data_IF_423279156849
#
_entry.id   IF_423279156849
#
_cell.length_a   1.000
_cell.length_b   1.000
_cell.length_c   1.000
_cell.angle_alpha   90.00
_cell.angle_beta   90.00
_cell.angle_gamma   90.00
#
_symmetry.space_group_name_H-M   'P 1'
#
loop_
_entity.id
_entity.type
_entity.pdbx_description
1 polymer ?
#
# COMPACT_ATOMS: atom_id res chain seq x y z
N UNK A 1 -77.55 -26.33 -20.44
CA UNK A 1 -77.41 -24.77 -20.16
C UNK A 1 -76.51 -24.25 -18.99
N UNK A 2 -74.87 -24.08 -19.55
CA UNK A 2 -73.73 -24.28 -18.85
C UNK A 2 -73.82 -22.55 -17.74
N UNK A 3 -73.83 -22.46 -16.93
CA UNK A 3 -73.32 -21.63 -16.08
C UNK A 3 -71.93 -20.52 -16.16
N UNK A 4 -71.70 -19.76 -17.21
CA UNK A 4 -70.14 -19.29 -16.59
C UNK A 4 -70.34 -18.60 -15.68
N UNK A 5 -69.06 -19.09 -14.89
CA UNK A 5 -68.10 -18.50 -14.20
C UNK A 5 -67.25 -17.47 -14.45
N UNK A 6 -67.57 -16.28 -14.35
CA UNK A 6 -66.74 -15.21 -14.41
C UNK A 6 -65.46 -15.44 -13.77
N UNK A 7 -63.98 -15.58 -14.24
CA UNK A 7 -62.88 -15.09 -13.92
C UNK A 7 -62.29 -14.04 -13.71
N UNK A 8 -61.86 -13.40 -12.78
CA UNK A 8 -61.32 -12.12 -12.50
C UNK A 8 -59.83 -12.33 -13.39
N UNK A 9 -59.72 -10.55 -14.18
CA UNK A 9 -58.65 -10.79 -15.04
C UNK A 9 -57.65 -9.68 -14.24
N UNK A 10 -56.57 -10.72 -13.90
CA UNK A 10 -55.31 -10.08 -13.10
C UNK A 10 -54.67 -9.66 -14.49
N UNK A 11 -54.23 -8.39 -13.79
CA UNK A 11 -54.02 -7.35 -14.45
C UNK A 11 -52.16 -7.61 -13.90
N UNK A 12 -51.49 -7.84 -15.30
CA UNK A 12 -50.20 -8.30 -15.19
C UNK A 12 -49.30 -6.47 -15.00
N UNK A 13 -49.14 -5.99 -13.62
CA UNK A 13 -48.28 -5.18 -13.76
C UNK A 13 -47.43 -5.23 -14.49
N UNK A 14 -46.33 -4.70 -15.94
CA UNK A 14 -45.25 -4.70 -16.59
C UNK A 14 -44.43 -3.38 -15.46
N UNK A 15 -43.76 -3.76 -14.60
CA UNK A 15 -42.83 -2.74 -13.82
C UNK A 15 -41.60 -2.90 -14.84
N UNK A 16 -41.72 -1.35 -15.93
CA UNK A 16 -40.82 -1.22 -16.86
C UNK A 16 -39.77 -0.91 -15.69
N UNK A 17 -38.59 -1.72 -15.76
CA UNK A 17 -37.24 -0.78 -14.76
C UNK A 17 -36.77 0.15 -15.53
N UNK A 18 -36.94 1.29 -15.05
CA UNK A 18 -36.18 2.75 -15.85
C UNK A 18 -34.83 2.27 -16.20
N UNK A 19 -34.27 1.86 -16.77
CA UNK A 19 -32.73 2.11 -16.64
C UNK A 19 -32.28 3.74 -16.66
N UNK A 20 -32.52 4.09 -15.63
CA UNK A 20 -32.00 5.17 -15.32
C UNK A 20 -30.22 5.34 -15.38
N UNK A 21 -29.81 5.13 -16.55
CA UNK A 21 -28.44 5.08 -16.07
C UNK A 21 -27.84 6.64 -15.35
N UNK A 22 -26.88 6.47 -14.22
CA UNK A 22 -26.41 7.16 -13.46
C UNK A 22 -25.68 8.48 -13.89
N UNK A 23 -26.63 9.65 -14.60
CA UNK A 23 -25.92 10.38 -15.39
C UNK A 23 -24.88 10.85 -14.51
N UNK A 24 -23.41 10.72 -14.66
CA UNK A 24 -22.30 11.26 -13.64
C UNK A 24 -22.32 12.31 -13.63
N UNK A 25 -22.48 13.33 -12.86
CA UNK A 25 -22.52 15.14 -12.93
C UNK A 25 -21.51 15.36 -13.22
N UNK A 26 -21.53 16.10 -14.64
CA UNK A 26 -20.64 16.74 -15.36
C UNK A 26 -20.11 17.74 -15.21
N UNK A 27 -19.98 18.21 -13.96
CA UNK A 27 -19.81 19.31 -12.86
C UNK A 27 -18.41 19.30 -12.08
N UNK A 28 -18.04 17.88 -12.11
CA UNK A 28 -16.86 17.77 -10.96
C UNK A 28 -15.54 17.73 -12.10
N UNK A 29 -14.29 18.67 -11.58
CA UNK A 29 -13.19 18.72 -12.29
C UNK A 29 -12.48 17.47 -11.31
N UNK A 30 -11.73 16.41 -12.44
CA UNK A 30 -11.12 15.55 -11.92
C UNK A 30 -9.72 15.54 -12.24
N UNK A 31 -8.49 15.93 -11.61
CA UNK A 31 -7.30 15.62 -11.08
C UNK A 31 -6.78 14.38 -11.37
N UNK A 32 -5.49 14.42 -11.69
CA UNK A 32 -4.65 12.53 -11.87
C UNK A 32 -3.49 12.95 -11.94
N UNK A 33 -2.34 12.55 -10.94
CA UNK A 33 -1.21 12.73 -11.32
C UNK A 33 -0.58 13.90 -10.07
N UNK A 34 0.64 14.34 -9.91
CA UNK A 34 1.58 13.90 -11.38
C UNK A 34 2.17 12.77 -11.78
N UNK A 35 2.30 12.96 -12.83
CA UNK A 35 3.16 11.19 -13.40
C UNK A 35 4.47 11.73 -14.04
N UNK A 36 5.91 11.84 -13.36
CA UNK A 36 6.75 12.54 -13.82
C UNK A 36 7.98 11.22 -14.27
N UNK A 37 8.18 10.83 -16.03
CA UNK A 37 8.65 10.44 -16.55
C UNK A 37 10.10 11.10 -17.13
N UNK A 38 10.97 10.16 -17.35
CA UNK A 38 12.12 10.65 -18.27
C UNK A 38 12.80 9.76 -19.10
N UNK A 39 12.25 10.94 -20.01
CA UNK A 39 12.44 10.65 -22.04
C UNK A 39 13.79 11.44 -22.45
N UNK A 40 14.41 10.65 -23.19
CA UNK A 40 15.39 11.68 -23.59
C UNK A 40 16.17 12.58 -23.18
N UNK A 41 16.42 11.84 -21.86
CA UNK A 41 17.50 13.09 -21.05
C UNK A 41 16.31 14.16 -20.14
N UNK A 42 15.52 14.67 -20.62
CA UNK A 42 14.25 15.29 -19.47
C UNK A 42 13.53 14.66 -19.27
N UNK A 43 13.21 15.58 -17.96
CA UNK A 43 11.61 15.46 -17.04
C UNK A 43 10.41 15.63 -18.14
N UNK A 44 9.76 14.83 -18.11
CA UNK A 44 7.98 14.90 -18.66
C UNK A 44 6.95 14.76 -17.28
N UNK A 45 6.60 16.18 -16.57
CA UNK A 45 5.48 15.83 -15.38
C UNK A 45 4.09 16.10 -16.66
N UNK A 46 3.51 14.89 -16.39
CA UNK A 46 2.17 14.83 -16.91
C UNK A 46 0.76 15.05 -15.71
N UNK A 47 0.16 16.09 -16.16
CA UNK A 47 -0.92 15.42 -14.83
C UNK A 47 -2.47 15.61 -15.92
N UNK A 48 -3.60 14.84 -15.83
CA UNK A 48 -4.79 15.05 -16.47
C UNK A 48 -5.61 16.09 -15.45
N UNK A 49 -6.27 17.03 -16.53
CA UNK A 49 -7.39 17.63 -15.38
C UNK A 49 -8.38 18.00 -16.36
N UNK A 50 -9.46 17.48 -15.28
CA UNK A 50 -10.90 16.74 -16.43
C UNK A 50 -10.68 15.25 -17.70
N UNK A 51 -10.68 16.23 -19.18
CA UNK A 51 -9.68 15.12 -20.03
C UNK A 51 -8.73 15.83 -20.59
N UNK A 52 -7.90 16.76 -20.01
CA UNK A 52 -7.16 17.41 -20.83
C UNK A 52 -5.86 16.68 -20.11
N UNK A 53 -4.45 16.69 -20.96
CA UNK A 53 -3.07 16.30 -20.55
C UNK A 53 -2.54 17.89 -20.38
N UNK A 54 -2.12 17.97 -19.70
CA UNK A 54 -1.17 18.83 -19.23
C UNK A 54 0.39 18.48 -19.49
N UNK A 55 1.47 18.72 -20.05
CA UNK A 55 2.69 18.25 -19.75
C UNK A 55 3.40 19.34 -19.81
N UNK A 56 4.37 19.34 -18.77
CA UNK A 56 5.72 20.20 -18.83
C UNK A 56 6.71 19.77 -19.12
N UNK A 57 7.93 20.22 -20.07
CA UNK A 57 8.97 20.06 -20.17
C UNK A 57 10.27 20.01 -19.77
N UNK A 58 10.95 19.92 -18.73
CA UNK A 58 12.01 20.29 -17.68
C UNK A 58 13.23 19.71 -18.19
N UNK A 59 14.50 19.77 -17.67
CA UNK A 59 15.58 19.33 -18.09
C UNK A 59 15.89 18.64 -16.95
N UNK A 60 16.21 17.49 -16.84
CA UNK A 60 16.87 16.24 -15.74
C UNK A 60 17.68 17.53 -14.43
N UNK A 61 18.40 18.37 -15.09
CA UNK A 61 19.42 19.38 -14.48
C UNK A 61 18.85 19.73 -13.25
N UNK A 62 17.26 19.87 -13.75
CA UNK A 62 16.50 20.66 -12.74
C UNK A 62 15.83 20.01 -11.35
N UNK A 63 15.75 18.60 -11.65
CA UNK A 63 15.42 17.78 -10.62
C UNK A 63 15.40 18.19 -9.29
N UNK A 64 16.94 18.70 -8.31
CA UNK A 64 17.24 18.75 -7.75
C UNK A 64 17.15 20.76 -6.85
N UNK A 65 15.77 20.33 -5.97
CA UNK A 65 14.94 21.10 -5.66
C UNK A 65 13.77 21.60 -6.46
N UNK A 66 13.20 20.63 -7.75
CA UNK A 66 11.98 20.78 -8.33
C UNK A 66 11.02 20.28 -6.89
N UNK A 67 9.95 21.15 -6.58
CA UNK A 67 8.91 20.51 -5.64
C UNK A 67 7.89 20.78 -6.92
N UNK A 68 6.79 19.25 -6.87
CA UNK A 68 6.02 19.17 -7.42
C UNK A 68 4.40 19.55 -6.74
N UNK A 69 3.03 19.88 -7.31
CA UNK A 69 2.20 20.23 -6.74
C UNK A 69 1.31 18.43 -6.99
N UNK A 70 0.95 18.21 -5.77
CA UNK A 70 -0.15 17.11 -5.65
C UNK A 70 -1.61 17.41 -5.14
N UNK A 71 -2.88 17.50 -6.03
CA UNK A 71 -3.68 18.20 -6.31
C UNK A 71 -5.10 17.02 -6.07
N UNK A 72 -6.34 17.45 -5.14
CA UNK A 72 -6.94 16.74 -4.74
C UNK A 72 -8.09 17.52 -5.34
N UNK A 73 -8.77 16.94 -6.74
CA UNK A 73 -10.30 17.59 -6.77
C UNK A 73 -11.03 17.94 -6.23
N UNK A 74 -11.60 17.40 -5.44
CA UNK A 74 -13.01 17.86 -4.42
C UNK A 74 -12.16 18.53 -2.82
N UNK A 75 -11.08 18.29 -2.66
CA UNK A 75 -10.26 18.90 -1.50
C UNK A 75 -9.13 19.45 -1.30
N UNK A 76 -9.51 20.73 -2.36
CA UNK A 76 -8.38 21.55 -2.51
C UNK A 76 -7.54 21.86 -1.05
N UNK A 77 -7.67 21.94 0.59
CA UNK A 77 -7.06 22.29 1.52
C UNK A 77 -6.58 20.60 1.82
N UNK A 78 -6.37 19.74 1.17
CA UNK A 78 -5.24 18.40 0.95
C UNK A 78 -4.39 19.22 0.21
N UNK A 79 -4.23 19.58 -0.51
CA UNK A 79 -3.06 19.93 -1.60
C UNK A 79 -2.01 19.37 -0.97
N UNK A 80 -0.75 19.89 -1.58
CA UNK A 80 0.54 19.42 -0.84
C UNK A 80 1.72 19.37 -2.31
N UNK A 81 2.77 19.94 -1.92
CA UNK A 81 3.66 19.99 -2.41
C UNK A 81 4.90 19.01 -2.23
N UNK A 82 5.80 18.22 -3.19
CA UNK A 82 6.58 17.45 -3.04
C UNK A 82 7.70 17.17 -3.94
N UNK A 83 8.54 17.46 -2.95
CA UNK A 83 10.08 17.69 -3.67
C UNK A 83 10.83 16.43 -3.96
N UNK A 84 10.97 16.33 -5.12
CA UNK A 84 11.71 15.19 -5.84
C UNK A 84 13.44 15.20 -5.47
N UNK A 85 13.45 13.63 -4.64
CA UNK A 85 14.66 13.36 -4.45
C UNK A 85 15.60 13.47 -5.41
N UNK A 86 16.59 14.01 -5.03
CA UNK A 86 18.02 13.93 -6.13
C UNK A 86 18.62 12.80 -6.22
N UNK A 87 18.26 11.71 -5.84
CA UNK A 87 18.80 10.59 -5.95
C UNK A 87 17.84 9.60 -5.44
N UNK A 88 18.01 8.64 -5.76
CA UNK A 88 17.14 7.18 -5.33
C UNK A 88 18.32 5.76 -4.79
N UNK A 89 17.65 5.24 -3.14
CA UNK A 89 18.70 4.54 -2.78
C UNK A 89 17.68 3.17 -2.09
N UNK A 90 18.06 2.14 -2.29
CA UNK A 90 17.42 0.80 -1.28
C UNK A 90 17.93 1.26 -0.29
N UNK A 91 16.56 1.20 1.16
CA UNK A 91 17.23 1.11 1.78
C UNK A 91 17.76 0.51 2.79
N UNK A 92 18.53 0.46 4.23
CA UNK A 92 18.42 -0.55 5.10
C UNK A 92 17.83 -1.48 5.46
N UNK A 93 18.65 -2.83 5.57
CA UNK A 93 17.38 -4.08 6.11
C UNK A 93 17.25 -4.01 7.32
N UNK A 94 17.83 -3.54 8.29
CA UNK A 94 17.87 -3.71 9.76
C UNK A 94 18.26 -2.31 10.07
N UNK A 95 17.10 -2.24 11.29
CA UNK A 95 17.02 -0.98 12.08
C UNK A 95 17.23 -1.08 13.58
N UNK A 96 17.61 -0.59 14.52
CA UNK A 96 17.48 -0.27 15.31
C UNK A 96 16.14 -0.14 16.42
N UNK A 97 15.86 -0.55 17.40
CA UNK A 97 14.13 0.18 18.03
C UNK A 97 13.87 0.80 18.17
N UNK A 98 12.90 1.66 17.40
CA UNK A 98 12.70 2.66 17.81
C UNK A 98 11.68 3.00 19.35
N UNK A 99 12.18 4.74 19.53
CA UNK A 99 10.99 4.33 20.88
C UNK A 99 9.18 4.71 20.70
N UNK A 100 9.27 4.84 19.59
CA UNK A 100 8.04 4.48 18.97
C UNK A 100 8.08 4.39 17.27
N UNK A 101 6.93 3.24 17.38
CA UNK A 101 6.64 2.63 16.09
C UNK A 101 5.09 2.79 15.68
N UNK A 102 4.58 3.54 14.89
CA UNK A 102 3.67 3.12 13.98
C UNK A 102 3.40 2.59 12.83
N UNK A 103 2.73 1.01 12.54
CA UNK A 103 2.39 0.29 11.90
C UNK A 103 0.95 0.02 11.06
N UNK A 104 1.17 0.14 9.87
CA UNK A 104 -0.24 0.34 9.02
C UNK A 104 0.08 -0.99 7.45
N UNK A 105 -1.01 -1.51 6.73
CA UNK A 105 -0.74 -2.35 5.84
C UNK A 105 -2.04 -2.35 5.43
N UNK A 106 -1.95 -2.45 3.58
CA UNK A 106 -3.44 -2.68 3.22
C UNK A 106 -4.05 -1.10 2.62
N UNK A 107 -3.42 -0.30 2.56
CA UNK A 107 -3.78 1.11 2.80
C UNK A 107 -4.83 1.39 1.03
N UNK A 108 -4.26 0.59 0.19
CA UNK A 108 -4.94 0.16 -1.13
C UNK A 108 -5.32 1.69 -1.46
N UNK A 109 -4.44 2.67 -1.74
CA UNK A 109 -4.71 4.26 -1.79
C UNK A 109 -5.91 4.62 -1.50
N UNK A 110 -6.81 4.25 -0.61
CA UNK A 110 -7.61 5.05 0.14
C UNK A 110 -6.96 6.30 1.11
N UNK A 111 -6.55 7.43 0.56
CA UNK A 111 -5.58 8.28 1.02
C UNK A 111 -6.56 9.10 2.38
N UNK A 112 -7.73 9.11 2.46
CA UNK A 112 -8.38 9.65 3.51
C UNK A 112 -8.09 8.92 4.78
N UNK A 113 -8.67 7.87 4.97
CA UNK A 113 -8.43 6.74 6.15
C UNK A 113 -6.50 6.69 6.28
N UNK A 114 -5.71 6.97 5.79
CA UNK A 114 -4.48 6.41 5.80
C UNK A 114 -4.27 8.36 6.52
N UNK A 115 -4.61 9.65 5.49
CA UNK A 115 -4.12 10.85 6.29
C UNK A 115 -4.97 10.91 7.60
N UNK A 116 -6.17 10.24 7.94
CA UNK A 116 -6.60 10.90 9.36
C UNK A 116 -6.04 9.83 10.23
N UNK A 117 -5.78 8.39 9.98
CA UNK A 117 -5.15 8.09 10.75
C UNK A 117 -3.51 8.66 11.50
N UNK A 118 -2.99 9.19 10.74
CA UNK A 118 -1.64 9.81 10.69
C UNK A 118 -1.90 11.32 11.42
N UNK A 119 -2.61 11.78 11.48
CA UNK A 119 -3.34 12.90 11.77
C UNK A 119 -3.64 12.57 13.35
N UNK A 120 -4.37 11.95 13.35
CA UNK A 120 -4.86 11.00 14.67
C UNK A 120 -3.76 10.60 15.91
N UNK A 121 -2.77 10.39 15.11
CA UNK A 121 -2.20 9.48 15.85
C UNK A 121 -0.47 10.55 16.23
N UNK A 122 -0.33 11.72 15.44
CA UNK A 122 0.77 13.02 15.34
C UNK A 122 1.47 12.18 14.90
N UNK A 123 1.66 12.03 13.90
CA UNK A 123 2.87 11.45 12.87
C UNK A 123 2.76 12.64 11.79
N UNK A 124 1.94 13.17 11.29
CA UNK A 124 1.78 14.33 10.84
C UNK A 124 1.20 15.30 11.06
N UNK A 125 0.90 16.80 10.93
CA UNK A 125 0.74 17.69 10.34
C UNK A 125 -1.00 17.89 9.46
N UNK A 126 -1.58 18.70 9.68
CA UNK A 126 -2.61 19.13 8.96
C UNK A 126 -1.98 19.55 7.69
N UNK A 127 -0.92 20.02 7.51
CA UNK A 127 0.27 20.38 5.95
C UNK A 127 1.04 19.13 5.40
N UNK A 128 0.76 17.87 6.38
CA UNK A 128 1.58 16.53 5.91
C UNK A 128 3.21 17.28 6.45
N UNK A 129 3.54 17.91 7.06
CA UNK A 129 4.92 18.06 7.90
C UNK A 129 4.65 16.54 8.97
N UNK A 130 6.33 16.63 9.12
CA UNK A 130 6.23 15.00 10.18
C UNK A 130 6.13 15.70 11.78
N UNK A 131 5.61 15.14 12.21
CA UNK A 131 5.07 15.68 13.98
C UNK A 131 5.85 14.13 14.93
N UNK A 132 5.76 13.34 14.17
CA UNK A 132 6.20 12.20 14.96
C UNK A 132 7.92 12.02 15.71
N UNK A 133 8.27 12.79 15.48
CA UNK A 133 9.97 12.95 16.35
C UNK A 133 10.85 12.13 15.59
N UNK A 134 11.67 11.22 16.54
CA UNK A 134 12.77 10.21 16.45
C UNK A 134 11.49 9.08 16.18
N UNK A 135 10.50 8.81 15.88
CA UNK A 135 9.43 7.93 15.95
C UNK A 135 9.93 7.13 13.97
N UNK A 136 8.96 6.30 14.08
CA UNK A 136 9.03 5.33 12.70
C UNK A 136 7.79 5.22 12.14
N UNK A 137 7.45 5.53 11.00
CA UNK A 137 6.23 5.22 10.15
C UNK A 137 6.83 3.69 9.65
N UNK A 138 5.16 2.62 9.42
CA UNK A 138 6.03 1.31 8.60
C UNK A 138 4.58 1.46 8.10
N UNK A 139 4.57 0.99 6.66
CA UNK A 139 4.04 0.40 5.82
C UNK A 139 3.94 -0.86 5.12
N UNK A 140 3.07 -1.61 5.90
CA UNK A 140 3.68 -3.32 5.02
C UNK A 140 2.82 -4.09 4.41
N UNK A 141 3.07 -3.26 2.87
CA UNK A 141 2.36 -3.62 2.01
C UNK A 141 1.09 -3.39 1.22
N UNK A 142 1.06 -3.23 -0.07
CA UNK A 142 -0.06 -2.92 -0.53
C UNK A 142 -0.92 -1.92 -0.59
N UNK A 143 0.41 -0.74 -1.37
CA UNK A 143 0.01 0.32 -2.09
C UNK A 143 -0.67 0.76 -3.01
N UNK A 144 -0.72 -0.34 -3.68
CA UNK A 144 -1.61 0.19 -4.77
C UNK A 144 -3.19 -0.54 -4.95
N UNK A 145 -3.89 -0.30 -5.69
CA UNK A 145 -5.22 -1.14 -6.46
C UNK A 145 -6.40 -0.54 -5.31
N UNK A 146 -7.94 -0.82 -6.21
CA UNK A 146 -9.12 -0.78 -5.43
C UNK A 146 -9.13 0.39 -4.94
N UNK A 147 -8.58 1.75 -4.07
CA UNK A 147 -8.60 2.95 -3.57
C UNK A 147 -8.47 3.79 -5.40
N UNK A 148 -8.69 4.87 -4.82
CA UNK A 148 -9.04 6.25 -6.07
C UNK A 148 -7.91 7.13 -5.54
N UNK A 149 -7.56 7.03 -4.65
CA UNK A 149 -6.25 7.93 -4.93
C UNK A 149 -5.03 7.40 -4.36
N UNK A 150 -4.60 6.33 -5.56
CA UNK A 150 -3.05 5.89 -5.72
C UNK A 150 -2.09 6.43 -5.48
N UNK A 151 -2.20 8.14 -6.33
CA UNK A 151 -1.13 9.02 -6.67
C UNK A 151 -0.94 9.79 -5.92
N UNK A 152 -1.47 10.23 -4.88
CA UNK A 152 -1.73 11.19 -3.96
C UNK A 152 -1.24 10.40 -2.74
N UNK A 153 -1.42 9.06 -2.23
CA UNK A 153 -0.75 8.18 -1.39
C UNK A 153 0.85 8.05 -1.58
N UNK A 154 1.19 7.64 -2.82
CA UNK A 154 3.07 7.20 -3.49
C UNK A 154 3.18 8.32 -2.72
N UNK A 155 2.84 9.78 -3.62
CA UNK A 155 3.62 11.01 -3.33
C UNK A 155 3.70 11.24 -2.01
N UNK A 156 2.97 11.20 -1.04
CA UNK A 156 3.17 11.36 0.52
C UNK A 156 3.99 10.57 1.56
N UNK A 157 3.58 9.66 0.75
CA UNK A 157 5.29 8.33 1.29
C UNK A 157 6.24 8.73 0.82
N UNK A 158 6.65 9.05 -0.47
CA UNK A 158 7.52 9.56 -1.03
C UNK A 158 8.16 10.91 -0.56
N UNK A 159 7.42 12.02 -0.04
CA UNK A 159 7.47 13.19 0.40
C UNK A 159 7.73 12.54 1.72
N UNK A 160 6.75 11.82 2.94
CA UNK A 160 7.34 11.50 4.25
C UNK A 160 8.87 10.86 4.44
N UNK A 161 9.39 10.14 3.36
CA UNK A 161 10.64 9.49 3.55
C UNK A 161 11.93 10.33 3.59
N UNK A 162 11.34 11.34 3.09
CA UNK A 162 12.84 12.71 2.95
C UNK A 162 12.67 13.30 4.01
N UNK A 163 11.15 13.51 5.01
CA UNK A 163 10.86 14.83 5.77
C UNK A 163 11.38 14.08 7.27
N UNK A 164 11.19 12.87 7.31
CA UNK A 164 11.32 12.05 8.66
C UNK A 164 12.52 12.49 9.33
N UNK A 165 13.60 11.65 8.43
CA UNK A 165 15.30 11.64 8.66
C UNK A 165 15.08 13.30 9.66
N UNK A 166 14.84 14.20 9.23
CA UNK A 166 15.14 15.47 9.25
C UNK A 166 14.82 16.02 10.69
N UNK A 167 14.28 15.31 11.76
CA UNK A 167 13.63 15.25 12.90
C UNK A 167 14.42 13.48 13.51
N UNK A 168 14.90 12.65 13.13
CA UNK A 168 15.57 11.80 13.31
C UNK A 168 14.85 10.69 13.15
N UNK A 169 13.64 10.59 12.70
CA UNK A 169 12.22 9.79 12.23
C UNK A 169 12.53 8.83 10.60
N UNK A 170 11.86 7.80 10.75
CA UNK A 170 12.31 7.02 9.83
C UNK A 170 10.74 6.61 8.51
N UNK A 171 10.37 6.27 7.97
CA UNK A 171 9.23 6.15 6.98
C UNK A 171 10.07 4.26 6.18
N UNK A 172 9.22 3.69 6.82
CA UNK A 172 9.45 2.26 5.97
C UNK A 172 8.41 2.01 5.01
N UNK A 173 8.98 1.45 4.07
CA UNK A 173 8.25 1.65 2.49
C UNK A 173 8.42 -0.03 2.07
N UNK A 174 7.18 -0.97 2.62
CA UNK A 174 7.83 -2.61 2.61
C UNK A 174 6.66 -2.79 1.30
N UNK A 175 7.22 -3.55 0.14
CA UNK A 175 6.19 -4.05 -1.29
C UNK A 175 5.48 -4.90 -0.64
N UNK A 176 4.04 -5.03 -0.90
CA UNK A 176 3.13 -6.18 -0.81
C UNK A 176 2.56 -7.17 -2.18
N UNK A 177 1.63 -7.72 -1.82
CA UNK A 177 1.28 -8.35 -3.15
C UNK A 177 0.79 -7.48 -4.15
N UNK A 178 0.15 -6.64 -4.03
CA UNK A 178 -0.71 -5.85 -5.15
C UNK A 178 0.34 -4.73 -5.82
N UNK A 179 0.93 -4.63 -5.03
CA UNK A 179 2.78 -3.09 -5.88
C UNK A 179 3.53 -4.52 -6.52
N UNK A 180 3.67 -5.72 -6.72
CA UNK A 180 4.17 -5.92 -7.25
C UNK A 180 3.56 -6.28 -8.44
N UNK A 181 1.99 -6.70 -8.31
CA UNK A 181 0.84 -7.34 -9.43
C UNK A 181 0.95 -5.85 -9.99
N UNK A 182 0.91 -4.81 -9.50
CA UNK A 182 1.05 -3.60 -10.98
C UNK A 182 2.62 -3.27 -11.47
N UNK A 183 3.70 -3.48 -10.50
CA UNK A 183 4.66 -3.10 -11.79
C UNK A 183 5.13 -4.29 -12.35
N UNK A 184 4.38 -5.82 -12.16
CA UNK A 184 4.48 -6.67 -13.26
C UNK A 184 3.64 -6.99 -14.41
N UNK A 185 2.58 -6.31 -14.88
CA UNK A 185 1.71 -6.17 -15.57
C UNK A 185 0.21 -6.51 -15.16
N UNK A 186 -0.03 -7.25 -13.43
CA UNK A 186 -1.51 -7.52 -13.57
C UNK A 186 -2.23 -6.73 -12.38
N UNK A 187 -3.30 -6.28 -13.81
CA UNK A 187 -4.08 -5.22 -13.53
C UNK A 187 -5.58 -5.50 -12.67
N UNK A 188 -5.52 -6.56 -12.35
CA UNK A 188 -6.68 -7.09 -12.16
C UNK A 188 -7.91 -6.25 -11.00
N UNK A 189 -7.07 -5.48 -10.15
CA UNK A 189 -7.65 -5.27 -9.05
C UNK A 189 -7.68 -3.60 -9.25
N UNK A 190 -6.99 -2.91 -10.05
CA UNK A 190 -7.10 -1.58 -10.37
C UNK A 190 -7.95 -1.08 -10.64
N UNK A 191 -8.58 0.09 -10.29
CA UNK A 191 -9.50 1.29 -10.52
C UNK A 191 -9.68 1.44 -12.06
N UNK A 192 -11.12 1.31 -12.58
CA UNK A 192 -10.75 1.19 -14.10
C UNK A 192 -10.58 3.23 -14.88
N UNK A 193 -10.42 3.78 -13.70
CA UNK A 193 -10.14 5.70 -13.54
C UNK A 193 -8.68 5.27 -14.38
N UNK A 194 -8.08 4.60 -13.79
CA UNK A 194 -6.19 4.88 -14.33
C UNK A 194 -6.07 3.85 -15.41
N UNK A 195 -6.33 3.24 -15.87
CA UNK A 195 -7.07 2.46 -17.51
C UNK A 195 -7.31 3.97 -17.89
N UNK A 196 -8.15 4.50 -18.00
CA UNK A 196 -8.81 5.36 -18.81
C UNK A 196 -7.61 6.72 -18.67
N UNK A 197 -7.23 7.14 -17.69
CA UNK A 197 -6.51 8.19 -17.54
C UNK A 197 -4.90 7.98 -18.18
N UNK A 198 -4.35 6.44 -18.40
CA UNK A 198 -3.42 6.14 -19.07
C UNK A 198 -3.57 6.42 -19.98
N UNK A 199 -5.07 6.10 -21.07
CA UNK A 199 -5.01 6.19 -22.30
C UNK A 199 -4.68 7.68 -22.95
N UNK A 200 -5.44 8.49 -21.75
CA UNK A 200 -5.45 9.97 -21.97
C UNK A 200 -4.04 10.32 -22.45
N UNK A 201 -3.06 9.84 -21.69
CA UNK A 201 -1.69 10.03 -21.04
C UNK A 201 -1.39 9.60 -22.70
N UNK A 202 -1.62 9.42 -23.48
CA UNK A 202 -1.37 8.18 -24.93
C UNK A 202 -0.45 7.03 -24.13
N UNK A 203 -0.47 6.45 -22.91
CA UNK A 203 0.63 5.23 -22.44
C UNK A 203 -0.68 4.00 -22.02
N UNK A 204 0.30 2.78 -21.52
CA UNK A 204 -0.20 1.66 -21.20
C UNK A 204 -0.46 2.25 -19.43
N UNK A 205 -1.37 1.21 -19.16
CA UNK A 205 -1.12 1.86 -17.23
C UNK A 205 0.06 1.20 -16.79
N UNK A 206 0.88 0.06 -17.47
CA UNK A 206 2.09 -0.11 -17.09
C UNK A 206 3.25 1.07 -17.00
N UNK A 207 2.87 1.88 -17.85
CA UNK A 207 4.04 2.64 -18.06
C UNK A 207 4.08 3.95 -17.12
N UNK A 208 3.32 4.28 -16.56
CA UNK A 208 3.19 5.40 -15.26
C UNK A 208 3.69 4.71 -14.10
N UNK A 209 4.33 3.21 -14.38
CA UNK A 209 4.91 2.80 -12.91
C UNK A 209 6.49 2.38 -13.54
N UNK A 210 6.80 2.33 -14.29
CA UNK A 210 8.19 1.95 -15.00
C UNK A 210 9.37 2.57 -15.16
N UNK A 211 10.51 1.29 -15.17
CA UNK A 211 11.57 1.94 -14.80
C UNK A 211 12.17 3.70 -15.16
N UNK A 212 11.15 4.40 -16.27
CA UNK A 212 11.36 5.12 -16.61
C UNK A 212 10.74 6.42 -16.17
N UNK A 213 9.98 6.32 -15.09
CA UNK A 213 9.46 7.43 -13.98
C UNK A 213 9.92 7.07 -12.59
N UNK A 214 9.57 8.47 -12.32
CA UNK A 214 9.77 8.68 -10.90
C UNK A 214 9.61 7.80 -9.66
N UNK A 215 8.16 7.08 -9.42
CA UNK A 215 7.47 6.38 -8.51
C UNK A 215 7.74 4.98 -9.06
N UNK A 216 8.17 5.03 -10.38
CA UNK A 216 8.23 3.31 -10.65
C UNK A 216 9.74 3.27 -10.62
N UNK A 217 10.73 3.78 -10.35
CA UNK A 217 12.26 3.97 -9.80
C UNK A 217 12.02 3.84 -8.62
N UNK A 218 11.28 4.42 -8.12
CA UNK A 218 11.32 4.68 -6.31
C UNK A 218 10.66 3.08 -6.07
N UNK A 219 9.72 2.86 -6.36
CA UNK A 219 9.12 1.55 -5.89
C UNK A 219 10.19 0.46 -5.87
N UNK A 220 11.41 0.62 -6.68
CA UNK A 220 12.11 -0.94 -7.21
C UNK A 220 13.34 -0.92 -6.35
N UNK A 221 13.04 0.22 -5.48
CA UNK A 221 14.60 0.40 -4.09
C UNK A 221 13.67 -0.51 -2.96
N UNK A 222 12.58 -0.32 -2.89
CA UNK A 222 11.93 -0.56 -1.43
C UNK A 222 12.30 -2.28 -1.56
N UNK A 223 11.89 -2.75 0.10
CA UNK A 223 12.58 -3.78 0.47
C UNK A 223 11.08 -4.71 0.86
N UNK A 224 11.30 -5.70 0.70
CA UNK A 224 9.69 -6.75 1.07
C UNK A 224 10.05 -7.53 2.53
N UNK A 225 11.11 -7.27 2.75
CA UNK A 225 11.19 -7.63 4.63
C UNK A 225 12.07 -6.52 5.02
N UNK A 226 11.91 -6.45 6.35
CA UNK A 226 12.88 -6.07 7.15
C UNK A 226 12.75 -6.29 8.70
N UNK A 227 14.16 -6.30 9.40
CA UNK A 227 14.07 -6.34 11.01
C UNK A 227 14.20 -4.95 11.56
N UNK A 228 13.03 -4.20 11.88
CA UNK A 228 12.81 -2.81 13.07
C UNK A 228 13.05 -3.60 14.59
N UNK A 229 14.53 -3.38 15.31
CA UNK A 229 14.58 -3.43 16.53
C UNK A 229 14.39 -5.54 16.51
N UNK A 230 13.19 -5.60 17.37
CA UNK A 230 12.77 -7.15 17.60
C UNK A 230 11.97 -7.53 16.67
N UNK A 231 11.57 -6.34 15.56
CA UNK A 231 10.13 -7.27 14.61
C UNK A 231 10.85 -7.56 13.74
N UNK A 232 10.40 -8.65 13.03
CA UNK A 232 10.10 -8.54 11.11
C UNK A 232 8.85 -8.26 10.93
N UNK A 233 9.15 -6.84 9.85
CA UNK A 233 7.90 -6.56 9.15
C UNK A 233 7.69 -6.88 7.59
N UNK A 234 6.65 -7.96 7.00
CA UNK A 234 6.80 -7.72 5.76
C UNK A 234 4.68 -7.86 5.81
N UNK A 235 4.43 -8.17 4.17
CA UNK A 235 3.48 -8.35 4.12
C UNK A 235 2.47 -9.52 4.23
N UNK A 236 3.26 -10.51 3.62
CA UNK A 236 2.10 -12.03 3.74
C UNK A 236 2.76 -12.75 4.71
N UNK A 237 4.11 -12.81 4.76
CA UNK A 237 4.85 -13.41 5.95
C UNK A 237 5.75 -14.83 5.48
N UNK A 238 6.70 -15.53 6.03
CA UNK A 238 7.11 -16.65 6.15
C UNK A 238 6.85 -17.94 6.43
N UNK A 239 6.85 -18.32 4.67
CA UNK A 239 6.31 -19.78 5.00
C UNK A 239 7.74 -20.86 5.42
N UNK A 240 7.24 -22.04 5.85
CA UNK A 240 7.97 -23.06 6.32
C UNK A 240 8.97 -23.32 5.32
N UNK A 241 8.81 -23.49 3.74
CA UNK A 241 9.79 -23.47 2.49
C UNK A 241 10.45 -22.13 2.62
N UNK A 242 10.16 -21.01 2.79
CA UNK A 242 11.13 -19.98 2.56
C UNK A 242 12.16 -20.02 4.19
N UNK A 243 11.67 -20.34 5.25
CA UNK A 243 12.61 -20.61 6.10
C UNK A 243 13.82 -21.62 5.88
N UNK A 244 13.53 -22.86 5.36
CA UNK A 244 14.30 -23.86 4.88
C UNK A 244 15.52 -23.40 4.74
N UNK A 245 15.29 -22.23 3.54
CA UNK A 245 16.41 -21.59 2.93
C UNK A 245 17.36 -20.96 3.72
N UNK A 246 17.25 -20.60 4.77
CA UNK A 246 18.32 -19.94 6.02
C UNK A 246 18.82 -18.87 5.43
N UNK A 247 18.13 -17.57 4.38
CA UNK A 247 18.79 -16.82 3.44
C UNK A 247 18.77 -15.69 4.50
N UNK A 248 19.61 -14.99 4.42
CA UNK A 248 19.96 -13.24 4.80
C UNK A 248 18.46 -12.36 4.54
N UNK A 249 17.99 -11.83 5.57
CA UNK A 249 17.05 -10.94 5.15
C UNK A 249 17.61 -9.97 3.74
N UNK A 250 19.20 -9.62 3.77
CA UNK A 250 19.69 -8.67 3.38
C UNK A 250 19.36 -9.76 1.61
N UNK A 251 20.14 -10.44 1.57
CA UNK A 251 19.84 -11.50 0.28
C UNK A 251 18.39 -11.74 -0.21
N UNK A 252 17.48 -12.03 1.11
CA UNK A 252 15.94 -12.46 0.37
C UNK A 252 15.62 -11.12 -0.71
N UNK A 253 16.03 -9.64 -0.12
CA UNK A 253 15.46 -8.18 -0.69
C UNK A 253 16.26 -7.94 -1.73
N UNK A 254 18.01 -8.35 -1.87
CA UNK A 254 18.69 -8.15 -3.22
C UNK A 254 18.06 -9.19 -4.50
N UNK A 255 17.84 -10.33 -3.53
CA UNK A 255 17.90 -11.26 -4.97
C UNK A 255 16.39 -11.49 -5.46
N UNK A 256 15.44 -10.64 -5.12
CA UNK A 256 13.69 -10.22 -5.43
C UNK A 256 13.81 -9.44 -6.24
N UNK A 257 14.57 -8.26 -6.21
CA UNK A 257 14.00 -6.88 -6.64
C UNK A 257 14.96 -6.80 -8.47
N UNK A 258 15.38 -7.69 -9.00
CA UNK A 258 15.49 -7.69 -10.20
C UNK A 258 14.17 -7.96 -10.73
N UNK A 259 12.95 -8.59 -10.06
CA UNK A 259 12.12 -10.03 -10.63
C UNK A 259 10.72 -9.04 -10.04
N UNK A 260 10.56 -7.49 -9.52
CA UNK A 260 9.42 -6.85 -9.03
C UNK A 260 8.51 -6.60 -10.50
N UNK A 261 9.17 -6.13 -11.49
CA UNK A 261 8.52 -5.83 -12.79
C UNK A 261 8.32 -7.10 -13.81
N UNK A 262 8.98 -8.17 -13.18
CA UNK A 262 8.94 -9.62 -14.31
C UNK A 262 7.51 -9.87 -14.01
N UNK A 263 6.67 -10.62 -15.07
CA UNK A 263 5.38 -10.95 -15.11
C UNK A 263 5.89 -12.25 -14.30
N UNK A 264 4.78 -12.67 -13.41
CA UNK A 264 5.11 -14.06 -12.56
C UNK A 264 4.86 -15.63 -13.46
N UNK A 265 4.70 -15.29 -15.11
CA UNK A 265 4.87 -16.45 -15.47
C UNK A 265 6.49 -16.65 -16.29
N UNK A 266 7.01 -15.28 -16.03
CA UNK A 266 8.85 -15.39 -16.55
C UNK A 266 9.07 -15.24 -15.00
N UNK A 267 9.00 -15.41 -14.01
CA UNK A 267 9.66 -15.24 -12.96
C UNK A 267 10.29 -16.79 -12.94
N UNK A 268 11.76 -17.09 -12.50
CA UNK A 268 12.45 -17.80 -12.49
C UNK A 268 11.94 -19.16 -11.41
N UNK A 269 11.62 -20.23 -11.47
CA UNK A 269 11.75 -21.49 -10.37
C UNK A 269 12.34 -21.34 -9.13
N UNK A 270 13.85 -20.88 -9.48
CA UNK A 270 13.71 -20.72 -8.10
C UNK A 270 13.54 -19.53 -6.84
N UNK A 271 13.21 -18.39 -8.07
CA UNK A 271 12.07 -17.42 -7.31
C UNK A 271 11.17 -17.47 -7.08
N UNK A 272 10.38 -18.26 -7.66
CA UNK A 272 8.91 -18.12 -7.16
C UNK A 272 8.63 -18.98 -5.63
N UNK A 273 9.38 -19.38 -5.09
CA UNK A 273 9.51 -19.46 -3.75
C UNK A 273 9.30 -18.90 -3.16
N UNK A 274 10.14 -17.22 -3.29
CA UNK A 274 10.05 -16.17 -2.89
C UNK A 274 8.63 -15.28 -3.24
N UNK A 275 8.33 -15.48 -4.35
CA UNK A 275 7.62 -14.36 -4.91
C UNK A 275 6.19 -14.99 -5.43
N UNK A 276 6.02 -16.49 -5.66
CA UNK A 276 5.01 -17.06 -5.80
C UNK A 276 4.13 -16.37 -4.68
N UNK A 277 2.51 -17.83 -4.70
CA UNK A 277 1.96 -18.02 -3.42
C UNK A 277 2.24 -18.42 -1.97
N UNK A 278 3.21 -19.35 -2.45
CA UNK A 278 3.49 -19.49 -1.19
C UNK A 278 4.81 -18.41 -0.64
N UNK A 279 5.15 -17.33 -0.96
CA UNK A 279 6.14 -16.28 -0.77
C UNK A 279 5.83 -15.20 -0.42
N UNK A 280 6.75 -14.40 0.13
CA UNK A 280 6.52 -13.30 1.13
C UNK A 280 5.55 -12.22 1.51
N UNK A 281 4.67 -12.21 -0.21
CA UNK A 281 3.92 -11.36 -0.92
C UNK A 281 2.47 -11.81 -0.43
N UNK A 282 2.77 -13.36 -0.39
CA UNK A 282 1.20 -14.24 -0.72
C UNK A 282 1.25 -14.90 1.04
N UNK A 283 1.66 -15.33 1.34
CA UNK A 283 1.99 -16.54 2.49
C UNK A 283 1.07 -15.83 3.34
N UNK A 284 -0.23 -17.04 3.24
CA UNK A 284 -0.93 -17.19 4.29
C UNK A 284 -1.71 -17.57 5.29
N UNK A 285 -0.43 -18.67 5.53
CA UNK A 285 -0.65 -20.18 6.48
C UNK A 285 -0.41 -19.59 8.06
N UNK A 286 -0.51 -18.01 8.23
CA UNK A 286 -0.23 -18.33 10.47
C UNK A 286 -1.99 -17.66 10.44
N UNK A 287 -2.94 -17.73 9.36
CA UNK A 287 -3.94 -17.48 9.83
C UNK A 287 -5.28 -18.07 8.38
N UNK A 288 -4.71 -18.85 7.47
CA UNK A 288 -5.49 -19.76 6.27
C UNK A 288 -5.03 -21.30 6.59
N UNK A 289 -5.99 -22.40 6.58
CA UNK A 289 -5.53 -23.62 6.78
C UNK A 289 -5.06 -24.33 5.03
N UNK A 290 -3.88 -25.28 5.03
CA UNK A 290 -3.09 -25.26 6.30
C UNK A 290 -2.36 -24.66 7.14
N UNK A 291 -2.75 -24.26 8.30
CA UNK A 291 -1.90 -23.30 9.20
C UNK A 291 -0.84 -23.82 9.92
N UNK A 292 -0.01 -22.86 9.77
CA UNK A 292 1.24 -22.92 10.41
C UNK A 292 1.23 -23.36 11.80
N UNK A 293 2.56 -23.84 12.43
CA UNK A 293 2.66 -24.19 13.52
C UNK A 293 3.04 -23.41 14.36
N UNK A 294 3.13 -23.38 16.04
CA UNK A 294 3.65 -22.49 16.81
C UNK A 294 5.12 -22.76 16.48
N UNK A 295 5.96 -23.98 15.96
CA UNK A 295 6.92 -24.82 16.15
C UNK A 295 7.69 -23.34 14.69
N UNK A 296 6.15 -23.26 13.59
CA UNK A 296 7.15 -23.25 12.92
C UNK A 296 7.31 -21.51 12.66
N UNK A 297 6.40 -20.62 13.33
CA UNK A 297 6.88 -19.31 13.86
C UNK A 297 7.94 -19.11 14.59
N UNK A 298 8.08 -20.13 15.67
CA UNK A 298 8.97 -19.85 16.33
C UNK A 298 10.56 -20.19 15.90
N UNK A 299 10.38 -21.18 14.81
CA UNK A 299 11.61 -21.13 14.03
C UNK A 299 12.18 -20.24 12.94
N UNK A 300 11.23 -19.16 12.61
CA UNK A 300 11.77 -17.81 11.85
C UNK A 300 12.00 -16.82 12.66
N UNK A 301 11.21 -16.92 14.30
CA UNK A 301 11.72 -15.71 14.83
C UNK A 301 13.66 -16.23 15.44
N UNK A 302 13.48 -17.55 15.44
CA UNK A 302 15.18 -17.74 16.16
C UNK A 302 15.86 -17.50 15.23
N UNK A 303 15.32 -17.74 13.68
CA UNK A 303 16.23 -17.63 12.34
C UNK A 303 16.79 -16.31 11.80
N UNK A 304 15.70 -14.97 12.34
CA UNK A 304 16.01 -13.77 12.07
C UNK A 304 16.31 -13.02 13.49
N UNK A 305 16.32 -14.32 14.57
CA UNK A 305 16.65 -13.02 15.76
C UNK A 305 15.77 -11.94 15.87
N UNK A 306 14.45 -12.21 16.55
CA UNK A 306 13.62 -11.08 16.30
C UNK A 306 12.42 -11.70 17.73
N UNK A 307 11.24 -11.32 18.31
CA UNK A 307 10.80 -11.70 18.89
C UNK A 307 9.24 -11.63 18.51
N UNK A 308 9.01 -10.87 17.45
CA UNK A 308 7.54 -10.79 17.03
C UNK A 308 7.81 -10.94 15.54
N UNK A 309 6.60 -11.01 14.63
CA UNK A 309 6.45 -10.87 13.13
C UNK A 309 5.32 -10.18 13.07
N UNK A 310 5.37 -9.17 11.79
CA UNK A 310 4.12 -8.36 11.66
C UNK A 310 3.83 -8.15 10.36
N UNK A 311 2.19 -8.85 9.99
CA UNK A 311 1.77 -9.05 8.80
C UNK A 311 0.57 -8.28 8.47
N UNK A 312 0.60 -7.33 7.05
CA UNK A 312 -1.02 -7.67 6.67
C UNK A 312 -1.52 -8.16 5.52
N UNK A 313 -1.83 -8.42 4.36
CA UNK A 313 -1.95 -8.76 3.65
C UNK A 313 -3.69 -10.24 3.96
N UNK A 314 -3.51 -10.69 4.95
CA UNK A 314 -4.88 -10.99 5.75
C UNK A 314 -5.50 -10.65 6.35
N UNK A 315 -7.04 -9.98 5.73
CA UNK A 315 -8.01 -9.06 7.21
C UNK A 315 -8.19 -10.79 7.90
N UNK A 316 -7.87 -10.95 9.19
CA UNK A 316 -8.23 -12.22 9.73
C UNK A 316 -9.59 -11.41 11.39
N UNK A 317 -9.77 -10.17 11.17
CA UNK A 317 -10.98 -9.59 11.97
C UNK A 317 -10.60 -8.07 11.76
N UNK A 318 -11.96 -7.66 11.94
CA UNK A 318 -12.16 -6.08 12.16
C UNK A 318 -11.01 -5.20 12.56
N UNK A 319 -10.16 -6.16 13.21
CA UNK A 319 -8.93 -5.43 14.43
C UNK A 319 -7.84 -5.87 14.49
N UNK A 320 -7.06 -5.27 14.56
CA UNK A 320 -5.38 -5.49 15.04
C UNK A 320 -5.25 -6.61 16.04
N UNK A 321 -4.85 -7.74 15.57
CA UNK A 321 -4.71 -8.85 16.29
C UNK A 321 -3.66 -9.60 16.60
N UNK A 322 -2.89 -10.50 17.54
CA UNK A 322 -1.97 -11.10 18.01
C UNK A 322 -2.24 -12.98 18.15
N UNK A 323 -1.51 -13.44 17.65
CA UNK A 323 -1.69 -15.10 17.37
C UNK A 323 -0.48 -15.76 17.58
N UNK A 324 -0.30 -17.34 17.83
CA UNK A 324 0.94 -17.42 18.28
C UNK A 324 1.51 -17.43 19.51
N UNK A 325 0.46 -17.38 20.29
CA UNK A 325 1.01 -16.72 21.85
C UNK A 325 1.57 -15.17 21.79
N UNK A 326 0.95 -14.37 20.44
CA UNK A 326 1.42 -13.15 20.63
C UNK A 326 2.62 -12.74 19.90
N UNK A 327 3.11 -13.84 19.27
CA UNK A 327 3.92 -14.16 18.26
C UNK A 327 4.23 -13.63 16.83
N UNK A 328 2.92 -13.47 16.42
CA UNK A 328 2.36 -12.94 15.51
C UNK A 328 1.35 -11.76 15.81
N UNK A 329 1.71 -10.46 14.73
CA UNK A 329 0.57 -9.22 14.98
C UNK A 329 0.00 -8.95 13.34
N UNK A 330 -1.32 -9.42 13.26
CA UNK A 330 -2.00 -8.77 11.69
C UNK A 330 -2.30 -7.37 12.46
N UNK A 331 -1.76 -6.66 10.99
CA UNK A 331 -2.12 -5.31 11.11
C UNK A 331 -3.13 -4.59 9.51
N UNK A 332 -3.02 -5.90 9.01
CA UNK A 332 -4.62 -5.92 8.34
C UNK A 332 -5.74 -5.74 9.11
N UNK A 333 -6.44 -4.87 8.40
CA UNK A 333 -7.91 -4.65 8.97
C UNK A 333 -8.74 -4.43 8.01
N UNK A 334 -10.17 -4.91 7.87
CA UNK A 334 -11.16 -4.28 6.73
C UNK A 334 -11.37 -2.93 6.41
N UNK A 335 -10.14 -2.34 5.93
CA UNK A 335 -10.63 -0.99 5.42
C UNK A 335 -11.19 -0.45 4.67
N UNK A 336 -12.06 -1.41 3.52
CA UNK A 336 -12.82 -1.05 2.49
C UNK A 336 -14.34 -1.06 3.20
N UNK A 337 -14.78 -1.96 4.68
CA UNK A 337 -15.59 -2.25 5.33
C UNK A 337 -15.49 -0.75 6.43
N UNK A 338 -14.60 0.25 6.09
CA UNK A 338 -14.45 1.17 6.94
C UNK A 338 -14.01 1.39 8.43
N UNK A 339 -12.92 0.10 8.45
CA UNK A 339 -12.40 -0.03 9.77
C UNK A 339 -11.01 0.31 9.69
N UNK A 340 -10.60 1.45 10.01
CA UNK A 340 -9.12 2.25 10.14
C UNK A 340 -8.46 2.00 11.63
N UNK A 341 -7.12 0.94 11.13
CA UNK A 341 -6.19 0.55 12.30
C UNK A 341 -4.93 0.60 12.09
N UNK A 342 -4.27 0.49 13.24
CA UNK A 342 -2.92 0.86 12.82
C UNK A 342 -2.19 -0.12 14.86
N UNK A 343 -1.17 -0.72 14.55
CA UNK A 343 -0.25 -0.71 15.35
C UNK A 343 0.69 0.43 16.03
N UNK A 344 0.12 0.52 16.76
CA UNK A 344 1.48 1.62 17.40
C UNK A 344 2.00 1.20 19.04
N UNK A 345 3.72 0.80 18.70
CA UNK A 345 4.55 0.26 19.59
C UNK A 345 5.12 1.74 20.31
N UNK A 346 4.73 1.71 21.43
CA UNK A 346 5.54 3.15 22.38
C UNK A 346 6.38 2.58 23.47
N UNK A 347 7.57 2.64 23.45
CA UNK A 347 8.48 2.35 24.94
C UNK A 347 7.90 0.52 25.30
N UNK A 348 8.18 -0.04 24.52
CA UNK A 348 7.73 -1.75 24.74
C UNK A 348 6.69 -2.05 24.60
N UNK A 349 5.51 -1.11 24.71
CA UNK A 349 3.90 -1.29 24.64
C UNK A 349 3.42 -1.53 23.72
N UNK A 350 2.25 -2.34 23.41
CA UNK A 350 1.71 -2.63 21.91
C UNK A 350 0.13 -2.19 21.78
N UNK A 351 0.10 -1.31 21.01
CA UNK A 351 -1.41 -0.50 21.20
C UNK A 351 -2.21 -0.83 19.96
N UNK A 352 -3.36 -0.50 19.63
CA UNK A 352 -4.18 -0.67 18.58
C UNK A 352 -4.87 0.81 18.50
N UNK A 353 -4.58 1.60 17.86
CA UNK A 353 -5.03 2.80 17.54
C UNK A 353 -5.65 3.14 16.11
N UNK A 354 -6.53 4.55 15.75
CA UNK A 354 -7.41 4.55 15.17
C UNK A 354 -7.72 5.43 14.45
N UNK A 355 -8.14 6.11 13.59
CA UNK A 355 -8.20 7.00 13.04
C UNK A 355 -9.45 8.37 14.03
N UNK A 356 -10.14 7.93 15.01
CA UNK A 356 -10.57 9.16 15.40
C UNK A 356 -9.57 9.41 16.92
N UNK A 357 -8.20 8.76 16.97
CA UNK A 357 -7.05 8.68 18.32
C UNK A 357 -7.22 8.55 19.24
N UNK A 358 -8.32 7.12 19.35
CA UNK A 358 -8.90 6.11 20.49
C UNK A 358 -7.30 5.22 20.44
N UNK A 359 -6.94 4.62 21.80
CA UNK A 359 -6.15 4.30 21.93
C UNK A 359 -6.08 2.54 23.03
N UNK A 360 -6.08 1.62 22.83
CA UNK A 360 -6.25 0.04 23.30
C UNK A 360 -4.79 -0.48 23.47
N UNK A 361 -4.46 -1.04 24.60
CA UNK A 361 -3.65 -1.87 24.62
C UNK A 361 -4.02 -3.23 23.77
N UNK A 362 -2.87 -3.66 23.88
CA UNK A 362 -2.64 -5.38 22.97
C UNK A 362 -2.41 -5.76 23.92
N UNK A 363 -3.67 -7.02 24.32
CA UNK A 363 -3.27 -7.69 25.26
C UNK A 363 -2.57 -8.88 24.69
N UNK A 364 -1.02 -9.25 25.02
CA UNK A 364 -0.54 -10.48 24.14
C UNK A 364 -0.61 -11.90 24.58
N UNK A 365 -2.33 -11.53 25.71
CA UNK A 365 -2.35 -13.16 26.07
C UNK A 365 -3.77 -13.89 25.36
N UNK A 366 -4.56 -12.77 24.55
CA UNK A 366 -5.75 -13.18 23.98
C UNK A 366 -5.12 -12.66 22.31
#
# INVERSE_FOLDING_TARGET
MYLFTRIPLITAVFITLSHQAMAQDSTRTTYDGPYVFYIDGDLHVQHIRDTTVHTDTLSAEMKPGLALPVIFSDLPAWNFEVPLQTELHSPPVQYAAPEKVLILSDIEGEFGAFRALLLANKVIDEQYNWTFGKGHLVIAGDLFDRGSTVVEYLWLLYKLEQVAPLDGGYVHVILGNHDIMNLSGDFRYVQPKYAAHATLLQRSYHDLYSENTELGRWLRTKNIVEKIGDLLVLHGGVSPAVNERAMSLADINASSRPFYATPHAQVPDSMQLFLGRNGLFWYRGYFAEPRASQQTVDSTLQLYGVHKIVVGHTIVDSLVTTHYEGKVIAVDVNQHEGIHQALLIERGKYYRVNEKGNRELLDPKK
#
